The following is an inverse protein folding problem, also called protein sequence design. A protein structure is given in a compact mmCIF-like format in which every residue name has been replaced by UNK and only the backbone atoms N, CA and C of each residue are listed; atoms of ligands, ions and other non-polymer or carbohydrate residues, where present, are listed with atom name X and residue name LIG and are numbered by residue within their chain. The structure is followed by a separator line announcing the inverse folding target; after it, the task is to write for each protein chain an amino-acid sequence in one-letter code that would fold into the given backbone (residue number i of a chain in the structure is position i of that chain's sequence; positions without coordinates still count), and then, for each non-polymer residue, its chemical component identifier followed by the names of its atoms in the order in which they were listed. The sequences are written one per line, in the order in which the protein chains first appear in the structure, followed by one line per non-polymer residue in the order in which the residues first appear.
data_IF_956984347584
#
_entry.id   IF_956984347584
#
_cell.length_a   1.000
_cell.length_b   1.000
_cell.length_c   1.000
_cell.angle_alpha   90.00
_cell.angle_beta   90.00
_cell.angle_gamma   90.00
#
_symmetry.space_group_name_H-M   'P 1'
#
loop_
_entity.id
_entity.type
_entity.pdbx_description
1 polymer ?
#
# COMPACT_ATOMS: atom_id res chain seq x y z
N UNK A 1 20.62 -22.15 -7.40
CA UNK A 1 19.18 -22.09 -7.15
C UNK A 1 18.77 -20.89 -8.36
N UNK A 2 17.65 -21.13 -9.52
CA UNK A 2 17.65 -20.15 -10.34
C UNK A 2 16.95 -19.88 -9.84
N UNK A 3 18.13 -18.19 -10.35
CA UNK A 3 16.78 -16.74 -9.74
C UNK A 3 14.87 -17.07 -10.14
N UNK A 4 14.93 -17.01 -11.33
CA UNK A 4 14.10 -17.07 -11.68
C UNK A 4 12.83 -17.79 -11.55
N UNK A 5 12.86 -19.21 -10.18
CA UNK A 5 12.08 -19.96 -9.82
C UNK A 5 10.97 -19.32 -8.98
N UNK A 6 11.16 -18.48 -7.69
CA UNK A 6 10.18 -18.08 -6.53
C UNK A 6 9.07 -17.10 -7.72
N UNK A 7 9.33 -16.29 -8.84
CA UNK A 7 8.34 -15.78 -9.39
C UNK A 7 7.32 -16.73 -10.43
N UNK A 8 8.13 -17.48 -11.16
CA UNK A 8 7.38 -18.55 -11.70
C UNK A 8 6.37 -18.91 -10.67
N UNK A 9 6.94 -19.63 -9.46
CA UNK A 9 5.75 -20.61 -8.21
C UNK A 9 4.87 -19.60 -8.12
N UNK A 10 5.24 -18.29 -7.66
CA UNK A 10 3.80 -17.36 -7.23
C UNK A 10 3.04 -17.05 -8.39
N UNK A 11 3.33 -16.92 -10.02
CA UNK A 11 2.58 -16.70 -10.76
C UNK A 11 1.49 -17.96 -11.02
N UNK A 12 1.81 -18.80 -10.52
CA UNK A 12 1.19 -20.11 -10.52
C UNK A 12 -0.05 -20.20 -9.63
N UNK A 13 0.93 -20.13 -8.67
CA UNK A 13 0.20 -20.16 -7.32
C UNK A 13 -0.86 -18.77 -6.93
N UNK A 14 -0.73 -17.58 -7.40
CA UNK A 14 -2.21 -16.59 -7.75
C UNK A 14 -2.92 -17.37 -8.53
N UNK A 15 -2.70 -17.39 -9.53
CA UNK A 15 -3.76 -18.36 -10.90
C UNK A 15 -4.13 -19.59 -9.49
N UNK A 16 -4.10 -20.29 -8.85
CA UNK A 16 -4.43 -21.26 -8.12
C UNK A 16 -5.56 -20.55 -7.38
N UNK A 17 -4.74 -20.24 -6.68
CA UNK A 17 -5.32 -19.32 -5.51
C UNK A 17 -6.71 -18.63 -6.08
N UNK A 18 -6.55 -17.57 -6.98
CA UNK A 18 -8.06 -16.81 -8.01
C UNK A 18 -8.82 -18.11 -8.22
N UNK A 19 -8.87 -19.09 -8.97
CA UNK A 19 -9.22 -20.49 -9.34
C UNK A 19 -10.49 -20.93 -8.36
N UNK A 20 -9.17 -21.00 -7.34
CA UNK A 20 -9.60 -21.87 -6.24
C UNK A 20 -10.88 -21.15 -5.29
N UNK A 21 -10.51 -20.01 -5.11
CA UNK A 21 -11.99 -18.77 -4.25
C UNK A 21 -12.78 -18.84 -4.90
N UNK A 22 -12.58 -18.40 -6.69
CA UNK A 22 -13.92 -18.55 -7.14
C UNK A 22 -14.72 -19.77 -7.54
N UNK A 23 -14.37 -20.75 -6.61
CA UNK A 23 -15.02 -22.08 -6.70
C UNK A 23 -15.20 -22.11 -5.20
N UNK A 24 -15.66 -21.13 -4.15
CA UNK A 24 -15.56 -20.79 -2.99
C UNK A 24 -14.81 -21.83 -1.83
N UNK A 25 -13.58 -22.12 -2.43
CA UNK A 25 -12.50 -22.57 -1.52
C UNK A 25 -12.34 -21.38 -0.16
N UNK A 26 -12.02 -21.63 0.96
CA UNK A 26 -11.88 -21.06 1.98
C UNK A 26 -10.34 -20.78 2.59
N UNK A 27 -9.93 -22.67 2.52
CA UNK A 27 -8.50 -22.99 3.12
C UNK A 27 -7.73 -22.78 2.32
N UNK A 28 -6.80 -21.81 2.46
CA UNK A 28 -5.50 -21.65 1.85
C UNK A 28 -4.06 -21.68 2.82
N UNK A 29 -4.43 -22.68 3.69
CA UNK A 29 -3.50 -22.97 4.70
C UNK A 29 -2.30 -23.73 4.01
N UNK A 30 -2.00 -24.58 3.02
CA UNK A 30 -0.99 -24.61 1.91
C UNK A 30 -0.37 -24.09 1.72
N UNK A 31 -0.78 -23.40 0.72
CA UNK A 31 -0.02 -21.66 0.50
C UNK A 31 0.68 -20.79 1.56
N UNK A 32 0.12 -20.86 2.48
CA UNK A 32 0.59 -20.17 4.24
C UNK A 32 1.54 -20.22 3.55
N UNK A 33 1.67 -21.73 4.57
CA UNK A 33 2.88 -22.68 4.87
C UNK A 33 4.05 -22.41 3.86
N UNK A 34 3.60 -22.73 2.85
CA UNK A 34 4.53 -22.68 1.11
C UNK A 34 5.06 -21.34 1.42
N UNK A 35 4.63 -20.07 1.19
CA UNK A 35 4.71 -18.83 1.38
C UNK A 35 5.66 -17.95 2.52
N UNK A 36 5.11 -18.82 3.33
CA UNK A 36 5.86 -18.52 4.78
C UNK A 36 7.32 -18.85 4.71
N UNK A 37 7.57 -20.07 4.42
CA UNK A 37 8.96 -21.04 4.23
C UNK A 37 9.72 -20.03 3.28
N UNK A 38 9.07 -20.14 1.64
CA UNK A 38 9.74 -19.20 0.60
C UNK A 38 10.06 -17.68 1.19
N UNK A 39 9.63 -16.95 1.83
CA UNK A 39 9.59 -15.55 2.56
C UNK A 39 11.15 -15.83 3.61
N UNK A 40 11.24 -16.41 4.27
CA UNK A 40 11.89 -16.83 5.67
C UNK A 40 13.62 -17.39 4.58
N UNK A 41 13.39 -18.34 3.34
CA UNK A 41 14.36 -18.70 2.85
C UNK A 41 14.97 -18.39 1.82
N UNK A 42 14.63 -16.98 1.10
CA UNK A 42 14.53 -16.15 0.23
C UNK A 42 15.84 -14.99 1.31
N UNK A 43 16.56 -14.71 0.95
CA UNK A 43 17.42 -13.46 1.29
C UNK A 43 17.08 -12.31 -0.05
N UNK A 44 16.60 -11.27 0.82
CA UNK A 44 15.81 -10.14 0.28
C UNK A 44 14.98 -10.54 -0.63
N UNK A 45 13.53 -11.37 -0.34
CA UNK A 45 12.31 -11.60 -1.06
C UNK A 45 11.62 -10.40 -1.76
N UNK A 46 11.42 -10.78 -3.35
CA UNK A 46 10.61 -9.52 -4.10
C UNK A 46 9.66 -9.01 -3.50
N UNK A 47 9.04 -8.15 -3.60
CA UNK A 47 7.78 -7.26 -2.93
C UNK A 47 6.61 -8.00 -3.09
N UNK A 48 6.27 -8.43 -4.72
CA UNK A 48 5.25 -9.20 -5.34
C UNK A 48 5.11 -10.33 -4.20
N UNK A 49 6.42 -11.54 -3.89
CA UNK A 49 5.85 -12.74 -2.94
C UNK A 49 5.59 -12.53 -1.16
N UNK A 50 6.12 -11.08 -0.87
CA UNK A 50 5.94 -10.54 0.47
C UNK A 50 3.89 -9.98 0.25
N UNK A 51 3.39 -9.73 -0.36
CA UNK A 51 2.54 -9.20 -1.04
C UNK A 51 1.36 -10.55 -1.23
N UNK A 52 1.93 -11.59 -1.56
CA UNK A 52 0.39 -12.66 -1.61
C UNK A 52 0.61 -13.08 0.00
N UNK A 53 1.78 -13.32 0.27
CA UNK A 53 1.90 -14.16 1.63
C UNK A 53 1.38 -13.40 2.45
N UNK A 54 1.13 -11.58 2.55
CA UNK A 54 0.26 -10.53 3.58
C UNK A 54 -1.68 -10.74 3.41
N UNK A 55 -1.46 -11.21 2.19
CA UNK A 55 -2.77 -11.43 1.77
C UNK A 55 -3.39 -12.23 1.92
N UNK A 56 -2.71 -13.57 1.92
CA UNK A 56 -3.25 -14.97 3.00
C UNK A 56 -3.58 -14.80 4.48
N UNK A 57 -2.64 -14.28 5.08
CA UNK A 57 -2.17 -13.85 6.48
C UNK A 57 -3.41 -13.33 6.95
N UNK A 58 -3.78 -12.20 6.48
CA UNK A 58 -4.88 -10.79 6.71
C UNK A 58 -5.97 -11.71 6.20
N UNK A 59 -6.31 -12.17 5.35
CA UNK A 59 -7.52 -13.13 4.72
C UNK A 59 -8.27 -14.71 5.91
N UNK A 60 -7.10 -14.60 6.69
CA UNK A 60 -7.71 -15.89 8.13
C UNK A 60 -8.94 -14.82 9.07
N UNK A 61 -8.67 -13.72 9.01
CA UNK A 61 -9.66 -12.68 9.85
C UNK A 61 -10.59 -11.77 9.08
N UNK A 62 -11.39 -11.72 9.75
CA UNK A 62 -12.42 -10.41 9.49
C UNK A 62 -11.47 -8.88 9.24
N UNK A 63 -12.15 -8.37 8.05
CA UNK A 63 -11.33 -6.82 8.36
C UNK A 63 -11.42 -6.07 9.30
N UNK A 64 -10.64 -5.78 10.39
CA UNK A 64 -10.67 -4.99 11.38
C UNK A 64 -9.07 -3.84 11.62
N UNK A 65 -9.16 -3.08 12.55
CA UNK A 65 -8.34 -1.69 12.95
C UNK A 65 -7.12 -2.91 13.55
N UNK A 66 -7.54 -3.92 13.90
CA UNK A 66 -6.41 -4.87 14.72
C UNK A 66 -5.65 -5.96 13.34
N UNK A 67 -6.25 -6.48 12.74
CA UNK A 67 -6.12 -7.09 11.61
C UNK A 67 -5.11 -6.11 10.28
N UNK A 68 -5.47 -4.83 10.36
CA UNK A 68 -4.43 -3.50 9.20
C UNK A 68 -2.95 -3.51 10.37
N UNK A 69 -3.20 -3.64 11.95
CA UNK A 69 -2.17 -3.44 12.63
C UNK A 69 -0.97 -4.50 12.57
N UNK A 70 -1.77 -5.40 12.40
CA UNK A 70 -1.08 -7.00 12.25
C UNK A 70 -0.23 -6.85 10.69
N UNK A 71 -0.90 -6.59 9.98
CA UNK A 71 -0.90 -6.35 8.58
C UNK A 71 0.67 -5.32 8.49
N UNK A 72 0.21 -3.87 9.29
CA UNK A 72 1.42 -3.02 9.21
C UNK A 72 2.73 -3.83 9.66
N UNK A 73 2.78 -4.75 10.86
CA UNK A 73 3.98 -4.97 11.24
C UNK A 73 4.63 -6.26 10.85
N UNK A 74 3.67 -6.49 10.09
CA UNK A 74 4.12 -8.35 9.04
C UNK A 74 5.16 -7.29 8.08
N UNK A 75 4.18 -6.60 7.33
CA UNK A 75 5.07 -5.70 6.23
C UNK A 75 6.02 -4.97 6.72
N UNK A 76 5.96 -4.02 7.49
CA UNK A 76 7.50 -3.52 8.33
C UNK A 76 8.47 -4.44 8.34
N UNK A 77 8.26 -5.22 9.28
CA UNK A 77 9.12 -6.80 9.68
C UNK A 77 10.01 -7.33 8.38
N UNK A 78 9.30 -8.15 7.56
CA UNK A 78 9.47 -8.70 6.31
C UNK A 78 10.51 -7.70 5.65
N UNK A 79 10.02 -6.18 5.44
CA UNK A 79 11.04 -5.45 4.64
C UNK A 79 11.80 -4.76 5.35
N UNK A 80 12.02 -5.28 6.49
CA UNK A 80 13.03 -4.10 7.30
C UNK A 80 14.54 -4.17 7.09
N UNK A 81 15.35 -5.34 6.18
CA UNK A 81 16.45 -5.05 5.57
C UNK A 81 16.83 -4.77 4.14
N UNK A 82 15.36 -4.32 3.74
CA UNK A 82 15.53 -3.62 2.35
C UNK A 82 15.74 -2.29 1.93
N UNK A 83 16.20 -1.82 0.99
CA UNK A 83 16.27 -0.17 0.61
C UNK A 83 15.20 0.53 0.92
N UNK A 84 14.84 1.76 1.00
CA UNK A 84 14.44 2.49 2.09
C UNK A 84 12.63 2.55 1.45
N UNK A 85 12.77 2.82 -0.45
CA UNK A 85 12.11 2.73 -1.04
C UNK A 85 11.12 1.55 -1.46
N UNK A 86 11.80 0.54 -1.46
CA UNK A 86 11.08 -0.82 -1.12
C UNK A 86 10.36 -1.28 0.29
N UNK A 87 10.98 -0.64 1.39
CA UNK A 87 10.29 -1.14 2.88
C UNK A 87 8.88 0.14 2.20
N UNK A 88 8.81 1.60 2.06
CA UNK A 88 7.72 2.16 1.69
C UNK A 88 6.48 1.42 0.78
N UNK A 89 6.95 0.84 -0.45
CA UNK A 89 6.72 0.24 -1.31
C UNK A 89 5.49 -0.62 -0.89
N UNK A 90 6.28 -1.82 -0.14
CA UNK A 90 5.72 -2.84 0.41
C UNK A 90 4.24 -2.36 1.16
N UNK A 91 4.13 -1.54 1.93
CA UNK A 91 3.26 -1.18 2.38
C UNK A 91 1.60 -0.70 1.51
N UNK A 92 1.62 -0.62 0.36
CA UNK A 92 0.63 -0.78 -0.44
C UNK A 92 -1.11 -1.66 -0.29
N UNK A 93 -0.82 -2.49 0.29
CA UNK A 93 -1.96 -3.45 0.78
C UNK A 93 -2.31 -2.94 1.84
N UNK A 94 -1.55 -2.84 3.00
CA UNK A 94 -2.17 -1.81 4.19
C UNK A 94 -2.90 -0.18 3.84
N UNK A 95 -2.54 0.37 2.96
CA UNK A 95 -3.52 1.67 2.76
C UNK A 95 -4.57 1.23 2.00
N UNK A 96 -4.80 0.32 1.23
CA UNK A 96 -5.81 -0.64 0.66
C UNK A 96 -6.82 -0.40 1.84
N UNK A 97 -6.08 -1.73 2.36
CA UNK A 97 -7.20 -1.66 3.69
C UNK A 97 -7.83 -0.61 4.38
N UNK A 98 -6.58 0.19 5.25
CA UNK A 98 -7.21 1.57 5.28
C UNK A 98 -8.26 2.11 4.83
N UNK A 99 -8.15 2.51 3.46
CA UNK A 99 -9.33 2.89 3.00
C UNK A 99 -10.72 2.17 3.02
N UNK A 100 -10.69 1.16 3.48
CA UNK A 100 -11.93 0.49 3.27
C UNK A 100 -12.08 0.45 4.46
N UNK A 101 -11.47 0.51 5.61
CA UNK A 101 -11.67 0.65 7.34
C UNK A 101 -12.38 2.33 7.38
N UNK A 102 -11.43 3.47 6.44
CA UNK A 102 -11.92 4.67 6.87
C UNK A 102 -13.46 5.22 6.99
N UNK A 103 -14.78 4.56 6.32
CA UNK A 103 -16.00 4.67 6.35
C UNK A 103 -16.48 4.27 7.44
N UNK A 104 -15.52 3.40 8.13
CA UNK A 104 -16.49 3.26 9.41
C UNK A 104 -17.18 4.08 10.47
N UNK A 105 -18.46 3.61 10.93
CA UNK A 105 -19.26 4.93 11.29
C UNK A 105 -18.86 5.20 12.63
N UNK A 106 -17.73 4.09 13.52
CA UNK A 106 -17.80 4.46 14.62
C UNK A 106 -16.75 5.54 15.36
N UNK A 107 -17.16 6.46 16.15
CA UNK A 107 -15.74 7.42 16.12
C UNK A 107 -14.48 6.96 16.44
N UNK A 108 -15.03 5.59 17.61
CA UNK A 108 -13.36 4.89 18.08
C UNK A 108 -12.46 4.32 17.09
N UNK A 109 -13.49 3.20 16.15
CA UNK A 109 -12.58 2.79 14.75
C UNK A 109 -12.32 4.11 13.89
N UNK A 110 -12.93 5.34 13.58
CA UNK A 110 -11.96 6.20 12.81
C UNK A 110 -10.93 6.93 13.59
N UNK A 111 -10.73 7.15 14.81
CA UNK A 111 -9.71 7.19 15.22
C UNK A 111 -8.28 6.40 15.95
N UNK A 112 -8.95 4.83 15.67
CA UNK A 112 -7.79 3.99 15.70
C UNK A 112 -7.32 3.52 13.58
N UNK A 113 -7.95 4.22 12.91
CA UNK A 113 -7.74 4.15 11.58
C UNK A 113 -6.58 5.05 11.11
N UNK A 114 -7.24 6.84 11.72
CA UNK A 114 -6.04 7.40 12.13
C UNK A 114 -4.69 7.54 12.09
N UNK A 115 -4.87 6.78 13.73
CA UNK A 115 -3.73 6.36 14.22
C UNK A 115 -3.06 5.40 13.28
N UNK A 116 -3.14 5.03 12.51
CA UNK A 116 -2.81 4.11 11.85
C UNK A 116 -2.00 4.19 10.82
N UNK A 117 -3.03 5.79 10.00
CA UNK A 117 -2.62 6.37 8.81
C UNK A 117 -1.23 7.09 9.34
N UNK A 118 -1.14 7.80 10.08
CA UNK A 118 -0.28 8.78 10.93
C UNK A 118 0.93 7.77 11.44
N UNK A 119 0.97 6.25 12.15
CA UNK A 119 1.62 5.61 11.84
C UNK A 119 2.44 5.06 10.42
N UNK A 120 2.09 4.98 9.75
CA UNK A 120 2.35 4.83 7.77
C UNK A 120 3.16 6.15 7.49
N UNK A 121 2.61 7.13 7.56
CA UNK A 121 3.19 8.89 7.72
C UNK A 121 4.78 8.96 8.23
N UNK A 122 4.46 8.52 9.43
CA UNK A 122 6.04 8.74 10.13
C UNK A 122 6.73 7.54 9.64
N UNK A 123 6.55 6.27 9.64
CA UNK A 123 7.34 5.02 8.56
C UNK A 123 7.87 6.19 7.63
N UNK A 124 7.23 6.50 6.32
CA UNK A 124 7.76 6.98 5.11
C UNK A 124 8.40 7.99 5.32
N UNK A 125 8.15 9.00 6.36
CA UNK A 125 9.08 10.15 6.60
C UNK A 125 10.41 9.47 7.17
N UNK A 126 10.58 8.40 7.79
CA UNK A 126 11.82 7.89 8.72
C UNK A 126 12.69 7.02 7.60
N UNK A 127 11.87 6.96 6.68
CA UNK A 127 12.41 6.05 5.27
C UNK A 127 13.09 6.49 4.29
N UNK A 128 12.38 7.87 3.82
CA UNK A 128 12.58 8.44 2.91
C UNK A 128 13.27 9.61 3.20
N UNK A 129 13.97 9.53 4.22
CA UNK A 129 15.35 10.48 4.62
C UNK A 129 16.43 9.76 4.62
N UNK A 130 16.60 8.54 4.64
CA UNK A 130 17.60 7.69 4.06
C UNK A 130 17.84 7.23 2.65
N UNK A 131 17.35 8.05 1.71
CA UNK A 131 17.75 8.09 0.32
C UNK A 131 19.27 8.69 -0.01
N UNK A 132 20.33 7.29 0.13
CA UNK A 132 21.37 7.95 -0.77
C UNK A 132 20.93 7.09 -1.90
N UNK A 133 21.46 8.24 -3.61
CA UNK A 133 21.03 8.56 -4.54
C UNK A 133 21.31 6.94 -5.73
N UNK A 134 22.15 6.00 -4.77
CA UNK A 134 22.61 4.79 -5.76
C UNK A 134 21.58 3.43 -5.93
N UNK A 135 20.71 3.30 -4.91
CA UNK A 135 19.89 2.17 -4.81
C UNK A 135 19.17 1.94 -5.79
N UNK A 136 19.23 2.67 -6.84
CA UNK A 136 18.43 1.94 -7.95
C UNK A 136 18.63 0.49 -9.04
N UNK A 137 18.83 -0.36 -7.66
CA UNK A 137 18.93 -1.71 -7.87
C UNK A 137 17.52 -2.54 -8.34
N UNK A 138 17.87 -3.31 -9.62
CA UNK A 138 16.48 -3.73 -10.11
C UNK A 138 14.84 -3.35 -10.81
N UNK A 139 15.62 -2.50 -11.40
CA UNK A 139 14.55 -2.04 -12.69
C UNK A 139 14.01 -3.28 -13.64
N UNK A 140 13.35 -4.22 -13.28
CA UNK A 140 12.36 -5.30 -13.85
C UNK A 140 11.23 -4.89 -13.18
N UNK A 141 9.74 -4.32 -14.63
CA UNK A 141 8.64 -3.56 -14.22
C UNK A 141 7.99 -4.96 -13.49
N UNK A 142 7.46 -4.72 -11.93
CA UNK A 142 7.02 -5.86 -11.64
C UNK A 142 5.22 -6.08 -11.67
N UNK A 143 4.95 -6.92 -12.91
CA UNK A 143 3.47 -6.69 -12.18
C UNK A 143 2.60 -7.18 -11.77
N UNK A 144 2.04 -6.41 -11.14
CA UNK A 144 1.22 -5.99 -9.37
C UNK A 144 -0.31 -6.50 -10.20
N UNK A 145 -0.44 -6.63 -11.38
CA UNK A 145 -1.99 -6.51 -11.58
C UNK A 145 -2.63 -7.79 -11.10
N UNK A 146 -1.99 -9.32 -11.33
CA UNK A 146 -2.16 -9.88 -10.87
C UNK A 146 -2.27 -10.28 -9.20
N UNK A 147 -1.25 -9.46 -8.56
CA UNK A 147 -1.39 -9.54 -7.00
C UNK A 147 -2.81 -8.57 -6.85
N UNK A 148 -2.72 -7.33 -7.40
CA UNK A 148 -3.95 -6.52 -6.62
C UNK A 148 -5.24 -7.42 -6.84
N UNK A 149 -5.84 -8.24 -7.83
CA UNK A 149 -7.00 -9.01 -7.95
C UNK A 149 -6.93 -10.22 -6.99
N UNK A 150 -5.45 -10.39 -6.50
CA UNK A 150 -5.72 -11.36 -4.71
C UNK A 150 -6.09 -10.89 -4.02
N UNK A 151 -5.89 -9.23 -3.87
CA UNK A 151 -5.88 -8.44 -2.87
C UNK A 151 -8.16 -7.89 -3.11
N UNK A 152 -8.44 -7.67 -4.06
CA UNK A 152 -9.91 -7.66 -4.51
C UNK A 152 -10.73 -8.59 -4.53
N UNK A 153 -10.39 -9.60 -4.12
CA UNK A 153 -11.17 -10.98 -5.13
C UNK A 153 -12.28 -11.42 -4.50
N UNK A 154 -12.88 -10.21 -3.39
CA UNK A 154 -13.81 -10.80 -2.88
C UNK A 154 -14.80 -9.64 -3.24
N UNK A 155 -14.29 -8.72 -4.01
CA UNK A 155 -15.07 -6.96 -4.69
C UNK A 155 -15.71 -7.63 -5.67
N UNK A 156 -15.88 -9.00 -5.86
CA UNK A 156 -16.82 -9.11 -7.51
C UNK A 156 -16.65 -8.46 -8.14
N UNK A 157 -15.10 -7.89 -8.67
CA UNK A 157 -14.87 -7.35 -9.67
C UNK A 157 -13.72 -7.67 -10.82
N UNK A 158 -13.31 -7.55 -11.54
CA UNK A 158 -12.06 -8.19 -12.27
C UNK A 158 -11.09 -6.91 -11.76
N UNK A 159 -10.41 -7.58 -10.66
CA UNK A 159 -9.87 -6.47 -10.26
C UNK A 159 -8.61 -5.17 -10.58
N UNK A 160 -9.53 -3.82 -10.37
CA UNK A 160 -8.74 -3.44 -10.82
C UNK A 160 -7.56 -2.22 -10.06
N UNK A 161 -6.51 -1.40 -10.73
CA UNK A 161 -5.73 -0.48 -9.54
C UNK A 161 -6.45 0.39 -9.12
N UNK A 162 -7.79 1.23 -10.00
CA UNK A 162 -8.32 1.87 -9.39
C UNK A 162 -9.04 1.59 -8.08
N UNK A 163 -9.49 0.37 -7.88
CA UNK A 163 -9.78 -0.13 -6.93
C UNK A 163 -8.72 -0.50 -5.48
N UNK A 164 -7.53 -0.64 -5.62
CA UNK A 164 -6.33 -0.77 -4.88
C UNK A 164 -5.98 0.73 -4.64
N UNK A 165 -5.72 1.46 -5.55
CA UNK A 165 -5.02 3.12 -5.35
C UNK A 165 -6.37 3.91 -5.38
N UNK A 166 -7.29 4.57 -4.87
CA UNK A 166 -8.42 5.34 -4.99
C UNK A 166 -7.74 6.31 -4.99
N UNK A 167 -7.28 6.87 -4.27
CA UNK A 167 -6.99 8.62 -4.22
C UNK A 167 -5.96 9.13 -5.26
N UNK A 168 -4.82 8.26 -5.84
CA UNK A 168 -4.53 8.74 -6.80
C UNK A 168 -5.13 8.64 -8.34
N UNK A 169 -4.47 10.18 -9.19
CA UNK A 169 -4.72 10.16 -10.62
C UNK A 169 -4.92 8.81 -11.39
N UNK A 170 -5.58 8.56 -12.81
CA UNK A 170 -5.59 8.02 -13.72
C UNK A 170 -4.26 7.15 -14.24
N UNK A 171 -3.56 8.90 -14.06
CA UNK A 171 -2.09 8.57 -15.32
C UNK A 171 -1.09 7.95 -14.42
N UNK A 172 -1.16 7.86 -13.32
CA UNK A 172 -0.56 7.02 -12.10
C UNK A 172 -0.97 5.80 -12.15
N UNK A 173 -2.00 5.19 -11.94
CA UNK A 173 -2.64 3.55 -12.01
C UNK A 173 -1.88 3.10 -12.99
N UNK A 174 -2.12 4.07 -14.33
CA UNK A 174 -1.83 3.43 -15.77
C UNK A 174 -0.39 3.19 -16.19
N UNK A 175 0.67 4.11 -15.43
CA UNK A 175 1.99 3.19 -14.98
C UNK A 175 1.88 2.11 -13.97
N UNK A 176 0.92 2.09 -12.62
CA UNK A 176 1.35 0.93 -11.88
C UNK A 176 1.09 -0.41 -13.17
N UNK A 177 -0.40 -0.45 -13.75
CA UNK A 177 -1.17 -1.64 -14.70
C UNK A 177 -0.12 -2.09 -15.77
N UNK A 178 1.28 -0.91 -16.30
CA UNK A 178 2.34 -1.37 -17.29
C UNK A 178 3.16 -2.26 -16.78
N UNK A 179 3.56 -2.14 -15.32
CA UNK A 179 5.00 -2.30 -14.15
C UNK A 179 5.15 -1.03 -14.12
N UNK A 180 5.78 -1.12 -12.76
CA UNK A 180 6.27 0.35 -12.34
C UNK A 180 7.29 -0.46 -11.51
N UNK A 181 8.51 0.89 -11.41
CA UNK A 181 9.66 0.49 -10.41
C UNK A 181 9.06 0.64 -9.14
N UNK A 182 10.09 -0.08 -8.46
CA UNK A 182 9.56 0.31 -6.70
C UNK A 182 10.04 1.33 -6.30
N UNK A 183 10.87 2.61 -6.79
CA UNK A 183 10.83 3.83 -6.37
C UNK A 183 9.25 4.44 -6.90
N UNK A 184 8.63 4.19 -8.09
CA UNK A 184 7.47 5.19 -8.57
C UNK A 184 6.45 4.49 -7.60
N UNK A 185 6.28 3.62 -7.45
CA UNK A 185 5.15 2.12 -6.20
C UNK A 185 5.28 2.70 -5.02
N UNK A 186 6.48 3.14 -4.46
CA UNK A 186 7.16 3.94 -2.88
C UNK A 186 6.47 5.41 -3.36
N UNK A 187 6.02 5.90 -3.97
CA UNK A 187 5.99 7.48 -4.32
C UNK A 187 4.44 7.23 -4.02
N UNK A 188 3.70 6.06 -4.59
CA UNK A 188 2.26 6.41 -4.69
C UNK A 188 1.52 5.97 -3.41
N UNK A 189 2.19 5.03 -3.20
CA UNK A 189 2.21 4.88 -1.26
C UNK A 189 2.30 6.13 -0.59
N UNK A 190 2.94 6.57 -0.50
CA UNK A 190 3.39 8.25 0.05
C UNK A 190 2.27 8.85 -0.19
N UNK A 191 1.86 9.16 -1.28
CA UNK A 191 0.30 9.99 -1.70
C UNK A 191 -0.53 9.38 -1.62
N UNK A 192 -0.86 8.23 -1.52
CA UNK A 192 -2.26 7.85 -0.99
C UNK A 192 -2.05 7.64 0.14
N UNK A 193 -1.15 8.18 1.37
CA UNK A 193 -0.80 7.74 2.64
C UNK A 193 -1.59 9.47 2.93
N UNK A 194 -0.88 10.40 2.35
CA UNK A 194 -0.73 11.86 2.57
C UNK A 194 -2.46 12.05 2.50
N UNK A 195 -3.25 11.69 1.32
CA UNK A 195 -4.44 12.31 0.51
C UNK A 195 -5.54 10.92 1.97
N UNK A 196 -5.48 9.89 2.54
CA UNK A 196 -5.71 9.28 3.27
C UNK A 196 -6.03 10.10 4.93
N UNK A 197 -4.66 11.04 5.40
CA UNK A 197 -4.82 11.45 6.14
C UNK A 197 -5.56 12.60 5.89
N UNK A 198 -5.46 13.41 4.96
CA UNK A 198 -6.30 15.01 4.84
C UNK A 198 -7.86 14.59 4.48
N UNK A 199 -8.16 13.14 3.91
CA UNK A 199 -9.44 12.96 3.87
C UNK A 199 -10.16 12.33 5.29
N UNK A 200 -9.28 11.67 6.50
CA UNK A 200 -9.92 11.72 7.39
C UNK A 200 -9.81 12.72 8.05
N UNK A 201 -8.54 13.67 8.43
CA UNK A 201 -8.49 14.92 9.00
C UNK A 201 -9.58 15.72 8.59
N UNK A 202 -10.79 15.54 7.79
CA UNK A 202 -11.71 16.86 7.28
C UNK A 202 -12.96 16.28 8.12
N UNK A 203 -13.15 17.73 8.77
CA UNK A 203 -13.98 17.81 9.75
C UNK A 203 -15.53 18.69 9.35
N UNK A 204 -16.53 17.95 9.03
CA UNK A 204 -17.91 18.09 8.79
C UNK A 204 -18.57 19.46 9.50
N UNK A 205 -18.04 19.33 10.74
CA UNK A 205 -18.69 20.69 11.51
C UNK A 205 -17.56 21.90 11.90
N UNK A 206 -16.43 22.07 11.03
CA UNK A 206 -15.48 23.22 10.91
C UNK A 206 -16.31 23.96 10.12
N UNK A 207 -15.72 25.27 10.25
CA UNK A 207 -15.62 26.69 9.38
C UNK A 207 -14.73 26.21 8.11
N UNK A 208 -14.81 25.91 6.74
CA UNK A 208 -14.29 25.90 5.79
C UNK A 208 -13.15 26.98 5.61
N UNK A 209 -12.38 27.75 6.22
CA UNK A 209 -11.55 29.11 6.27
C UNK A 209 -10.35 27.90 7.07
N UNK A 210 -10.80 27.59 7.87
CA UNK A 210 -10.42 26.50 9.11
C UNK A 210 -9.80 25.44 8.90
N UNK A 211 -10.69 24.96 8.06
CA UNK A 211 -10.54 23.53 7.66
C UNK A 211 -9.71 23.65 6.79
N UNK A 212 -9.62 24.43 5.69
CA UNK A 212 -8.58 24.38 4.51
C UNK A 212 -6.88 25.09 5.19
N UNK A 213 -7.35 25.90 5.90
CA UNK A 213 -6.01 26.19 6.88
C UNK A 213 -4.70 24.83 7.84
N UNK A 214 -6.06 23.88 8.35
CA UNK A 214 -5.65 22.81 9.45
C UNK A 214 -5.44 21.92 8.49
N UNK A 215 -5.75 21.74 7.13
CA UNK A 215 -5.40 20.61 5.69
C UNK A 215 -3.80 21.07 5.20
N UNK A 216 -3.83 22.30 4.69
CA UNK A 216 -2.93 22.58 4.49
C UNK A 216 -1.55 22.82 5.42
N UNK A 217 -1.89 23.00 6.83
CA UNK A 217 -0.73 22.84 7.63
C UNK A 217 -0.47 21.54 7.76
N UNK A 218 -1.38 20.15 7.99
CA UNK A 218 -0.66 19.47 8.38
C UNK A 218 -0.15 18.74 6.30
N UNK A 219 -0.86 19.11 5.54
CA UNK A 219 -0.05 19.11 4.17
C UNK A 219 1.34 19.66 4.04
N UNK A 220 1.31 20.44 4.02
CA UNK A 220 2.89 21.49 4.36
C UNK A 220 3.85 20.58 5.26
N UNK A 221 3.16 20.29 6.58
CA UNK A 221 4.13 19.34 7.66
C UNK A 221 4.72 17.58 7.31
N UNK A 222 3.37 17.04 6.76
CA UNK A 222 4.08 15.72 6.03
C UNK A 222 4.65 16.26 5.00
N UNK A 223 4.40 16.61 3.79
CA UNK A 223 5.37 16.85 2.96
C UNK A 223 7.11 17.37 3.37
N UNK A 224 7.03 17.74 4.24
CA UNK A 224 8.40 18.46 4.63
C UNK A 224 8.97 17.16 5.45
N UNK A 225 8.21 16.43 5.84
CA UNK A 225 8.73 15.19 7.28
C UNK A 225 9.31 13.94 5.49
N UNK A 226 8.30 14.21 4.69
CA UNK A 226 9.10 13.21 3.96
C UNK A 226 10.53 13.19 3.50
N UNK A 227 10.66 14.82 3.31
CA UNK A 227 11.92 15.02 2.59
C UNK A 227 12.62 14.51 1.72
N UNK A 228 11.58 14.03 0.41
CA UNK A 228 12.04 13.41 -1.00
C UNK A 228 11.19 13.86 -2.30
N UNK A 229 12.13 15.01 -2.65
CA UNK A 229 11.73 15.61 -4.12
C UNK A 229 11.05 14.54 -4.83
N UNK A 230 11.79 13.07 -5.12
CA UNK A 230 11.70 12.41 -6.12
C UNK A 230 10.22 11.80 -6.55
N UNK A 231 9.24 11.92 -5.75
CA UNK A 231 8.24 11.29 -4.99
C UNK A 231 7.12 12.57 -5.30
N UNK A 232 7.94 13.95 -4.67
CA UNK A 232 7.30 15.15 -4.87
C UNK A 232 7.07 15.66 -6.08
N UNK A 233 7.33 15.18 -7.43
CA UNK A 233 6.92 15.79 -8.44
C UNK A 233 5.94 15.67 -8.81
N UNK A 234 5.41 16.92 -10.13
CA UNK A 234 4.25 17.68 -10.19
C UNK A 234 3.02 16.75 -10.09
N UNK A 235 3.00 15.65 -9.97
CA UNK A 235 1.92 14.74 -9.83
C UNK A 235 1.40 14.93 -7.97
N UNK A 236 2.23 14.77 -7.17
CA UNK A 236 1.77 15.08 -5.59
C UNK A 236 1.12 16.53 -5.57
N UNK A 237 2.04 17.58 -5.70
CA UNK A 237 1.50 18.88 -5.80
C UNK A 237 0.46 19.33 -6.82
N UNK A 238 -0.08 18.64 -7.71
CA UNK A 238 -1.13 18.64 -8.65
C UNK A 238 -2.21 18.25 -7.69
N UNK A 239 -2.08 17.08 -7.58
CA UNK A 239 -3.32 15.97 -6.87
C UNK A 239 -3.67 16.76 -5.65
N UNK A 240 -2.52 16.99 -4.28
CA UNK A 240 -3.07 18.04 -3.34
C UNK A 240 -3.83 19.36 -3.49
N UNK A 241 -3.20 19.61 -4.25
CA UNK A 241 -4.03 20.95 -4.99
C UNK A 241 -4.90 21.33 -5.60
N UNK A 242 -5.67 19.75 -5.91
CA UNK A 242 -6.79 19.41 -6.71
C UNK A 242 -7.66 19.23 -5.72
N UNK A 243 -7.55 18.22 -4.51
CA UNK A 243 -8.50 17.34 -3.52
C UNK A 243 -8.70 18.88 -2.48
N UNK A 244 -7.48 20.40 -2.62
CA UNK A 244 -8.12 20.93 -1.76
C UNK A 244 -9.26 21.51 -2.46
N UNK A 245 -9.03 21.88 -4.18
CA UNK A 245 -9.66 22.61 -4.88
C UNK A 245 -11.19 21.89 -4.68
N UNK A 246 -11.29 20.21 -4.55
CA UNK A 246 -12.35 19.84 -4.80
C UNK A 246 -13.25 19.75 -3.41
N UNK A 247 -12.78 20.61 -2.19
CA UNK A 247 -13.67 20.85 -0.82
C UNK A 247 -13.93 22.14 -0.95
#
# INVERSE_FOLDING_TARGET
MNPNHPMLMLKESITRFLAQHRTGATDFADFTSIFSRTLHATPDPPIPLLWFYAALQFRQHPPSSAAARDLFHLLASCSAARASSARIAALAPLLFVLHRLAPAESPNAKSEVEGLVEGVVSYCSIFCAKESCDDDADVAGLDFADLIRVWMVDDGGEGCVEGFFPLVGEGVRKGIERGCEVGVLAGVVMCEALLLKLCLAFDNGAPRAEQEKKLMASAVQTITGFRSFRFLGKNLLSLVLRFLLSI
#
